data_IF_141689680629
#
_entry.id   IF_141689680629
#
_cell.length_a   1.000
_cell.length_b   1.000
_cell.length_c   1.000
_cell.angle_alpha   90.00
_cell.angle_beta   90.00
_cell.angle_gamma   90.00
#
_symmetry.space_group_name_H-M   'P 1'
#
loop_
_entity.id
_entity.type
_entity.pdbx_description
1 polymer ?
#
# COMPACT_ATOMS: atom_id res chain seq x y z
N UNK A 1 -15.67 -0.37 1.43
CA UNK A 1 -15.51 -1.43 0.02
C UNK A 1 -15.22 -0.78 -1.06
N UNK A 2 -16.04 0.17 -1.73
CA UNK A 2 -15.63 0.99 -2.88
C UNK A 2 -13.99 1.62 -2.54
N UNK A 3 -13.78 2.07 -1.91
CA UNK A 3 -12.05 2.85 -1.76
C UNK A 3 -11.14 1.78 -1.95
N UNK A 4 -11.20 0.38 -1.52
CA UNK A 4 -10.44 -0.37 -1.56
C UNK A 4 -9.97 -0.75 -3.24
N UNK A 5 -11.06 -0.84 -3.99
CA UNK A 5 -11.57 -0.91 -4.99
C UNK A 5 -10.84 -0.30 -6.19
N UNK A 6 -11.10 0.88 -5.56
CA UNK A 6 -10.30 2.30 -6.59
C UNK A 6 -8.57 2.56 -5.96
N UNK A 7 -8.51 1.87 -5.01
CA UNK A 7 -6.72 1.50 -4.52
C UNK A 7 -6.54 0.67 -5.79
N UNK A 8 -7.22 -0.47 -5.47
CA UNK A 8 -6.60 -1.87 -6.20
C UNK A 8 -6.71 -1.84 -8.01
N UNK A 9 -7.90 -1.13 -8.37
CA UNK A 9 -7.97 -0.32 -9.86
C UNK A 9 -6.62 0.08 -10.00
N UNK A 10 -6.26 1.35 -9.21
CA UNK A 10 -5.26 2.25 -9.35
C UNK A 10 -3.66 1.35 -9.74
N UNK A 11 -3.63 0.71 -8.56
CA UNK A 11 -2.50 -0.07 -8.77
C UNK A 11 -2.74 -0.63 -10.22
N UNK A 12 -3.76 -1.67 -10.54
CA UNK A 12 -3.82 -2.36 -12.18
C UNK A 12 -3.44 -1.24 -13.22
N UNK A 13 -4.05 0.18 -13.00
CA UNK A 13 -3.82 1.57 -14.17
C UNK A 13 -2.31 1.63 -14.22
N UNK A 14 -1.77 1.86 -13.16
CA UNK A 14 -0.56 2.08 -12.59
C UNK A 14 0.80 1.00 -13.40
N UNK A 15 0.26 -0.34 -13.09
CA UNK A 15 1.12 -1.80 -13.89
C UNK A 15 1.14 -1.19 -15.03
N UNK A 16 0.11 -1.05 -15.88
CA UNK A 16 -0.23 -1.22 -17.05
C UNK A 16 0.35 -0.35 -18.24
N UNK A 17 0.20 0.87 -17.44
CA UNK A 17 0.54 2.28 -17.65
C UNK A 17 1.97 2.31 -17.81
N UNK A 18 2.91 1.83 -16.82
CA UNK A 18 4.30 2.04 -16.40
C UNK A 18 5.19 0.87 -16.98
N UNK A 19 4.66 -0.16 -17.14
CA UNK A 19 5.47 -1.66 -17.55
C UNK A 19 5.98 -2.23 -16.04
N UNK A 20 5.27 -1.90 -15.29
CA UNK A 20 5.77 -1.77 -13.77
C UNK A 20 5.46 -3.02 -12.73
N UNK A 21 6.33 -3.62 -11.87
CA UNK A 21 5.85 -4.88 -10.79
C UNK A 21 5.07 -4.17 -10.07
N UNK A 22 4.08 -5.09 -9.17
CA UNK A 22 3.55 -4.72 -7.79
C UNK A 22 4.05 -3.83 -6.97
N UNK A 23 5.45 -4.05 -7.01
CA UNK A 23 6.00 -3.24 -5.73
C UNK A 23 6.23 -1.60 -6.12
N UNK A 24 6.49 -1.85 -7.43
CA UNK A 24 7.26 -0.79 -8.54
C UNK A 24 5.85 0.66 -8.41
N UNK A 25 4.55 -0.23 -8.50
CA UNK A 25 3.19 0.55 -8.89
C UNK A 25 2.67 1.23 -7.76
N UNK A 26 2.94 0.27 -6.37
CA UNK A 26 2.39 1.10 -5.14
C UNK A 26 3.63 1.90 -4.72
N UNK A 27 5.11 1.63 -5.01
CA UNK A 27 5.83 2.73 -4.62
C UNK A 27 5.44 4.06 -5.52
N UNK A 28 5.01 4.06 -6.80
CA UNK A 28 4.48 5.95 -7.66
C UNK A 28 3.00 5.74 -7.39
N UNK A 29 2.57 4.86 -6.63
CA UNK A 29 0.95 5.35 -6.07
C UNK A 29 1.36 6.25 -4.48
N UNK A 30 2.10 5.27 -3.95
CA UNK A 30 2.43 5.93 -2.56
C UNK A 30 3.22 7.43 -2.36
N UNK A 31 3.75 7.63 -3.53
CA UNK A 31 4.18 8.75 -3.64
C UNK A 31 3.07 9.54 -3.72
N UNK A 32 2.20 9.56 -4.16
CA UNK A 32 0.81 10.60 -4.08
C UNK A 32 0.33 10.85 -2.54
N UNK A 33 0.38 11.86 -2.07
CA UNK A 33 0.01 12.22 -0.59
C UNK A 33 -1.28 11.96 -0.18
N UNK A 34 -2.29 12.15 -1.08
CA UNK A 34 -3.89 11.96 -0.85
C UNK A 34 -3.72 9.89 -0.78
N UNK A 35 -3.10 8.97 -1.55
CA UNK A 35 -2.89 7.79 -1.41
C UNK A 35 -2.13 7.65 0.03
N UNK A 36 -1.43 8.21 0.01
CA UNK A 36 0.01 7.70 1.20
C UNK A 36 -1.29 7.94 2.77
N UNK A 37 -1.79 9.00 2.57
CA UNK A 37 -2.67 9.41 4.02
C UNK A 37 -4.21 8.08 4.13
N UNK A 38 -3.88 7.65 2.70
CA UNK A 38 -5.38 6.85 2.99
C UNK A 38 -5.17 5.53 3.34
N UNK A 39 -3.74 5.14 2.74
CA UNK A 39 -3.38 4.05 2.81
C UNK A 39 -2.69 3.77 4.62
N UNK A 40 -2.51 4.71 4.92
CA UNK A 40 -1.77 4.44 6.23
C UNK A 40 -3.34 4.83 7.46
N UNK A 41 -4.34 5.59 6.80
CA UNK A 41 -5.60 5.14 7.81
C UNK A 41 -5.97 4.22 8.00
N UNK A 42 -6.42 3.28 6.47
CA UNK A 42 -6.58 2.02 6.04
C UNK A 42 -6.17 1.08 6.50
N UNK A 43 -4.70 0.87 6.80
CA UNK A 43 -3.91 -0.08 7.58
C UNK A 43 -3.73 -0.54 8.66
N UNK A 44 -4.22 1.11 10.09
CA UNK A 44 -4.73 1.07 10.98
C UNK A 44 -6.15 0.47 11.29
N UNK A 45 -7.06 0.93 10.67
CA UNK A 45 -8.60 0.96 11.10
C UNK A 45 -9.41 0.43 10.57
N UNK A 46 -8.77 -0.59 9.48
CA UNK A 46 -9.38 -2.04 8.89
C UNK A 46 -8.17 -3.42 9.32
N UNK A 47 -9.14 -4.28 10.09
CA UNK A 47 -7.97 -5.17 10.08
C UNK A 47 -7.44 -6.40 8.54
N UNK A 48 -8.71 -5.84 7.61
CA UNK A 48 -8.45 -6.53 6.53
C UNK A 48 -7.03 -6.55 5.63
N UNK A 49 -6.91 -4.70 5.61
CA UNK A 49 -5.77 -3.98 5.11
C UNK A 49 -4.49 -3.98 6.23
N UNK A 50 -4.87 -3.89 7.48
CA UNK A 50 -3.82 -4.02 8.35
C UNK A 50 -2.95 -5.59 8.18
N UNK A 51 -3.49 -6.68 7.69
CA UNK A 51 -3.23 -7.93 7.14
C UNK A 51 -2.27 -7.90 5.95
N UNK A 52 -3.10 -7.18 4.90
CA UNK A 52 -2.34 -7.06 3.68
C UNK A 52 -1.09 -6.20 3.97
N UNK A 53 -0.95 -5.31 4.50
CA UNK A 53 0.41 -4.50 4.80
C UNK A 53 1.43 -5.35 5.87
N UNK A 54 0.92 -5.83 6.84
CA UNK A 54 1.97 -7.25 7.34
C UNK A 54 2.39 -8.45 6.55
N UNK A 55 1.19 -8.74 5.42
CA UNK A 55 1.97 -9.73 4.52
C UNK A 55 2.66 -8.63 3.39
N UNK A 56 2.39 -7.49 3.59
CA UNK A 56 3.31 -6.69 2.32
C UNK A 56 4.82 -6.79 2.70
N UNK A 57 5.17 -6.31 4.45
CA UNK A 57 5.87 -6.41 5.00
C UNK A 57 6.57 -7.86 5.14
N UNK A 58 6.02 -9.03 5.23
CA UNK A 58 6.51 -9.91 5.29
C UNK A 58 7.58 -10.65 4.05
N UNK A 59 6.38 -9.89 3.11
CA UNK A 59 7.46 -10.30 1.69
C UNK A 59 7.98 -9.87 1.25
N UNK A 60 8.33 -8.49 1.47
CA UNK A 60 9.37 -7.61 0.67
C UNK A 60 10.25 -7.72 1.52
N UNK A 61 10.27 -7.58 2.99
CA UNK A 61 11.55 -7.10 3.94
C UNK A 61 11.65 -5.67 3.97
N UNK A 62 13.13 -6.07 3.55
CA UNK A 62 13.79 -4.30 3.49
C UNK A 62 13.04 -3.37 2.49
N UNK A 63 12.59 -3.94 1.30
CA UNK A 63 12.00 -3.25 0.42
C UNK A 63 10.47 -2.96 0.62
N UNK A 64 10.19 -2.99 1.52
CA UNK A 64 8.68 -2.83 2.14
C UNK A 64 8.73 -1.47 1.88
N UNK A 65 7.39 -0.94 1.55
CA UNK A 65 6.79 0.57 1.22
C UNK A 65 6.34 0.55 2.32
N UNK A 66 6.06 -0.35 3.82
CA UNK A 66 5.50 -0.51 5.06
C UNK A 66 5.99 -0.49 6.22
N UNK A 67 6.18 0.25 6.78
CA UNK A 67 7.22 -0.18 8.34
C UNK A 67 6.07 0.00 9.22
N UNK A 68 6.33 -0.91 10.75
CA UNK A 68 5.92 -1.50 11.81
C UNK A 68 6.39 -0.55 12.98
N UNK A 69 5.81 0.24 13.86
CA UNK A 69 6.28 1.06 14.82
C UNK A 69 5.42 0.70 15.95
N UNK A 70 5.88 -0.08 16.78
CA UNK A 70 5.04 -0.75 17.90
C UNK A 70 3.92 -1.63 17.06
N UNK A 71 2.72 -0.91 17.25
CA UNK A 71 1.25 -1.24 17.22
C UNK A 71 0.46 -0.41 15.82
N UNK A 72 1.12 0.61 15.74
CA UNK A 72 1.06 1.71 13.85
C UNK A 72 2.02 1.08 13.26
N UNK A 73 1.24 0.73 12.04
CA UNK A 73 1.89 1.14 10.69
C UNK A 73 1.79 1.96 9.60
N UNK A 74 3.02 2.35 8.76
CA UNK A 74 3.19 3.52 8.32
C UNK A 74 3.86 3.45 6.67
N UNK A 75 3.57 4.56 6.12
CA UNK A 75 4.35 4.31 4.69
C UNK A 75 5.38 4.95 5.05
N UNK A 76 6.50 4.27 4.07
CA UNK A 76 7.95 4.74 4.26
C UNK A 76 8.14 6.16 3.21
#
# INVERSE_FOLDING_TARGET
MHERNRWIMHIKSLREAHNASILEAERIALADLGWRRWVERQINSDMRCRRMALSHLHHNGEASLIERSGDELTVR
#
